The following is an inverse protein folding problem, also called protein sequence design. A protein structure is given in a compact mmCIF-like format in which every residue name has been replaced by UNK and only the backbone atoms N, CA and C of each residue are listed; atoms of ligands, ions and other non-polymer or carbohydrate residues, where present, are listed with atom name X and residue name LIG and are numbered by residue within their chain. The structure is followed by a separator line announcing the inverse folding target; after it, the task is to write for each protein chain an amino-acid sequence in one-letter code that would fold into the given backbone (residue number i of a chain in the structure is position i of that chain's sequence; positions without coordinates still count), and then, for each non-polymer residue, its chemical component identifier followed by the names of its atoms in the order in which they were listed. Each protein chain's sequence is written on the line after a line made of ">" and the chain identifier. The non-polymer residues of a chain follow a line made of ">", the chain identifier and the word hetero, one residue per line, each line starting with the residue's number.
data_IF_782653589966
#
_entry.id   IF_782653589966
#
_cell.length_a   1.000
_cell.length_b   1.000
_cell.length_c   1.000
_cell.angle_alpha   90.00
_cell.angle_beta   90.00
_cell.angle_gamma   90.00
#
_symmetry.space_group_name_H-M   'P 1'
#
loop_
_entity.id
_entity.type
_entity.pdbx_description
1 polymer ?
#
# COMPACT_ATOMS: atom_id res chain seq x y z
N UNK A 1 11.35 33.69 0.10
CA UNK A 1 10.74 33.03 -0.69
C UNK A 1 10.07 31.90 -0.27
N UNK A 2 8.53 31.91 0.02
CA UNK A 2 8.18 30.90 1.13
C UNK A 2 8.58 29.38 0.69
N UNK A 3 8.46 28.18 1.97
CA UNK A 3 8.13 27.04 1.38
C UNK A 3 6.99 26.09 0.63
N UNK A 4 6.58 27.37 -0.22
CA UNK A 4 5.67 26.59 -1.19
C UNK A 4 6.10 26.92 -2.54
N UNK A 5 7.56 27.69 -2.55
CA UNK A 5 8.38 27.88 -3.89
C UNK A 5 9.49 27.06 -3.89
N UNK A 6 9.81 26.01 -3.88
CA UNK A 6 10.99 24.78 -3.67
C UNK A 6 10.70 24.53 -5.27
N UNK A 7 10.99 24.93 -6.46
CA UNK A 7 10.91 24.16 -7.76
C UNK A 7 11.83 23.27 -7.59
N UNK A 8 11.09 21.62 -7.76
CA UNK A 8 11.79 20.56 -7.95
C UNK A 8 13.06 20.42 -8.67
N UNK A 9 13.96 20.25 -8.13
CA UNK A 9 14.88 20.08 -9.31
C UNK A 9 14.94 19.15 -10.44
N UNK A 10 15.68 19.18 -11.28
CA UNK A 10 15.21 17.88 -12.31
C UNK A 10 15.80 16.38 -12.16
N UNK A 11 16.61 16.20 -10.68
CA UNK A 11 16.47 15.60 -10.18
C UNK A 11 15.46 14.41 -9.53
N UNK A 12 15.08 15.39 -8.29
CA UNK A 12 13.50 15.38 -8.12
C UNK A 12 12.05 14.82 -9.18
N UNK A 13 12.50 15.61 -9.89
CA UNK A 13 11.54 15.35 -11.14
C UNK A 13 11.72 13.74 -11.69
N UNK A 14 13.15 13.25 -11.93
CA UNK A 14 12.87 12.25 -12.66
C UNK A 14 12.62 10.75 -11.59
N UNK A 15 13.18 11.62 -10.45
CA UNK A 15 12.92 10.35 -9.20
C UNK A 15 11.12 10.18 -9.07
N UNK A 16 10.47 11.21 -9.64
CA UNK A 16 8.86 10.94 -9.54
C UNK A 16 8.39 10.71 -10.70
N UNK A 17 8.64 10.39 -11.73
CA UNK A 17 8.47 10.20 -12.66
C UNK A 17 8.99 8.56 -12.84
N UNK A 18 10.02 8.29 -11.96
CA UNK A 18 10.44 6.85 -11.69
C UNK A 18 9.06 6.30 -10.80
N UNK A 19 9.25 6.67 -9.60
CA UNK A 19 8.12 5.88 -8.68
C UNK A 19 6.40 5.82 -9.37
N UNK A 20 5.93 7.02 -10.10
CA UNK A 20 5.33 6.81 -11.20
C UNK A 20 5.09 5.43 -11.53
N UNK A 21 6.28 5.07 -13.01
CA UNK A 21 6.17 4.40 -13.58
C UNK A 21 6.24 3.00 -12.64
N UNK A 22 6.76 2.78 -11.43
CA UNK A 22 6.96 1.94 -10.29
C UNK A 22 5.62 1.06 -10.42
N UNK A 23 4.80 2.30 -10.15
CA UNK A 23 3.53 2.45 -8.94
C UNK A 23 2.68 1.52 -10.21
N UNK A 24 2.69 2.07 -11.19
CA UNK A 24 1.83 1.45 -12.63
C UNK A 24 1.91 0.12 -12.78
N UNK A 25 3.31 -0.59 -12.72
CA UNK A 25 3.74 -1.90 -13.25
C UNK A 25 3.40 -2.63 -11.74
N UNK A 26 3.42 -1.94 -10.53
CA UNK A 26 3.31 -2.88 -9.37
C UNK A 26 1.63 -2.91 -9.46
N UNK A 27 0.77 -2.01 -9.74
CA UNK A 27 -0.84 -2.07 -9.90
C UNK A 27 -1.08 -3.05 -10.95
N UNK A 28 -0.49 -3.11 -12.54
CA UNK A 28 -0.93 -4.17 -13.26
C UNK A 28 -0.52 -5.31 -12.67
N UNK A 29 0.96 -5.77 -11.89
CA UNK A 29 1.29 -6.91 -11.76
C UNK A 29 -0.09 -7.59 -10.50
N UNK A 30 -0.17 -6.66 -9.41
CA UNK A 30 -1.25 -7.48 -8.78
C UNK A 30 -2.90 -7.29 -9.16
N UNK A 31 -3.02 -6.73 -10.59
CA UNK A 31 -4.30 -6.86 -11.52
C UNK A 31 -4.24 -8.00 -12.10
N UNK A 32 -3.37 -8.74 -12.88
CA UNK A 32 -3.00 -9.49 -13.74
C UNK A 32 -2.91 -10.97 -13.27
N UNK A 33 -2.72 -11.13 -11.91
CA UNK A 33 -2.29 -12.58 -11.47
C UNK A 33 -2.46 -12.52 -9.98
N UNK A 34 -3.35 -13.98 -9.99
CA UNK A 34 -3.53 -14.18 -8.68
C UNK A 34 -2.16 -14.07 -7.60
N UNK A 35 -1.10 -14.62 -7.73
CA UNK A 35 -0.09 -14.85 -7.24
C UNK A 35 0.28 -12.78 -7.04
N UNK A 36 0.28 -11.86 -7.97
CA UNK A 36 0.78 -11.12 -7.69
C UNK A 36 -0.29 -10.23 -6.81
N UNK A 37 -1.30 -10.74 -6.93
CA UNK A 37 -1.96 -10.12 -5.83
C UNK A 37 -2.27 -10.30 -4.31
N UNK A 38 -1.75 -11.37 -3.81
CA UNK A 38 -1.67 -12.37 -2.40
C UNK A 38 0.16 -11.60 -2.45
N UNK A 39 1.32 -11.69 -3.21
CA UNK A 39 2.45 -11.22 -2.90
C UNK A 39 2.21 -9.86 -2.50
N UNK A 40 1.71 -8.61 -3.24
CA UNK A 40 1.64 -7.42 -3.08
C UNK A 40 0.97 -7.34 -1.87
N UNK A 41 -0.45 -7.53 -1.50
CA UNK A 41 -1.57 -7.34 -0.47
C UNK A 41 -1.61 -8.42 0.58
N UNK A 42 -0.81 -9.17 0.91
CA UNK A 42 -0.40 -10.02 1.87
C UNK A 42 0.84 -10.35 2.61
N UNK A 43 1.37 -10.97 1.74
CA UNK A 43 3.39 -11.27 1.93
C UNK A 43 3.65 -10.10 2.33
N UNK A 44 4.05 -9.06 1.42
CA UNK A 44 4.82 -7.69 1.47
C UNK A 44 4.13 -7.07 2.97
N UNK A 45 3.00 -6.77 3.15
CA UNK A 45 2.74 -5.99 4.61
C UNK A 45 3.10 -6.96 5.46
N UNK A 46 3.02 -8.75 5.51
CA UNK A 46 2.98 -9.49 6.43
C UNK A 46 4.93 -8.76 7.36
N UNK A 47 5.17 -8.74 5.96
CA UNK A 47 7.19 -8.96 6.13
C UNK A 47 7.19 -7.55 6.86
N UNK A 48 6.76 -6.34 6.43
CA UNK A 48 6.85 -4.96 6.93
C UNK A 48 6.01 -4.73 8.31
N UNK A 49 5.14 -5.38 8.32
CA UNK A 49 5.06 -5.41 9.61
C UNK A 49 5.64 -6.35 10.98
N UNK A 50 6.17 -6.97 10.73
CA UNK A 50 6.85 -7.70 11.30
C UNK A 50 8.16 -7.18 11.71
N UNK A 51 8.91 -6.80 10.79
CA UNK A 51 10.15 -6.97 10.61
C UNK A 51 10.45 -5.19 10.45
N UNK A 52 9.86 -4.46 9.66
CA UNK A 52 9.75 -2.92 9.48
C UNK A 52 9.72 -1.80 10.10
N UNK A 53 8.25 -1.71 10.66
CA UNK A 53 7.50 -1.35 10.83
C UNK A 53 7.06 -1.00 12.43
N UNK A 54 8.15 -1.89 13.41
CA UNK A 54 8.41 -1.99 14.60
C UNK A 54 9.51 -0.90 14.87
N UNK A 55 10.49 -0.95 13.76
CA UNK A 55 11.75 0.35 13.93
C UNK A 55 10.91 1.71 13.31
N UNK A 56 10.57 1.38 11.82
CA UNK A 56 10.42 2.67 11.22
C UNK A 56 8.94 3.49 11.61
N UNK A 57 7.59 2.79 12.36
CA UNK A 57 7.01 3.38 12.78
C UNK A 57 6.08 3.30 14.00
N UNK A 58 7.38 3.32 14.99
CA UNK A 58 7.02 3.47 16.27
C UNK A 58 6.28 4.82 16.73
N UNK A 59 6.09 4.33 17.74
CA UNK A 59 5.10 5.61 18.51
C UNK A 59 6.31 7.14 18.84
N UNK A 60 5.88 7.95 18.32
CA UNK A 60 6.93 8.95 18.40
C UNK A 60 8.08 9.48 18.08
N UNK A 61 7.68 8.53 16.62
CA UNK A 61 9.14 8.32 15.18
C UNK A 61 8.92 10.26 14.93
N UNK A 62 9.79 10.55 14.30
CA UNK A 62 9.93 12.16 13.65
C UNK A 62 9.42 12.27 12.33
N UNK A 63 8.46 11.55 11.49
CA UNK A 63 8.09 11.45 10.32
C UNK A 63 6.30 10.95 10.96
N UNK A 64 5.85 11.29 12.46
CA UNK A 64 4.40 10.90 12.95
C UNK A 64 3.47 9.42 12.06
N UNK A 65 5.03 8.88 11.82
CA UNK A 65 4.04 7.85 10.99
C UNK A 65 3.39 6.45 11.95
N UNK A 66 3.73 6.49 12.91
CA UNK A 66 3.15 5.85 14.55
C UNK A 66 2.40 6.17 15.43
N UNK A 67 1.04 6.57 14.40
CA UNK A 67 -0.46 7.29 15.38
C UNK A 67 -1.04 6.36 14.93
N UNK A 68 -2.55 5.90 15.75
CA UNK A 68 -3.22 5.37 15.98
C UNK A 68 -4.19 5.52 14.45
N UNK A 69 -4.33 6.68 13.82
CA UNK A 69 -5.01 6.75 12.48
C UNK A 69 -4.36 6.58 11.34
N UNK A 70 -3.11 6.47 11.63
CA UNK A 70 -2.48 6.17 10.07
C UNK A 70 -2.41 4.45 10.10
N UNK A 71 -2.50 3.79 11.11
CA UNK A 71 -2.47 2.56 11.25
C UNK A 71 -3.98 2.17 10.71
N UNK A 72 -4.92 2.71 11.16
CA UNK A 72 -6.29 2.35 10.71
C UNK A 72 -6.56 3.01 9.51
N UNK A 73 -5.99 3.66 8.48
CA UNK A 73 -5.53 4.25 7.51
C UNK A 73 -5.33 2.93 6.61
N UNK A 74 -4.17 2.52 6.70
CA UNK A 74 -3.27 1.55 5.81
C UNK A 74 -3.93 0.50 5.88
N UNK A 75 -4.29 -0.02 7.58
CA UNK A 75 -5.43 -1.60 7.62
C UNK A 75 -6.68 -1.31 6.80
N UNK A 76 -7.31 -0.19 6.84
CA UNK A 76 -8.11 -0.33 5.55
C UNK A 76 -8.33 -0.60 4.70
N UNK A 77 -7.08 0.24 4.15
CA UNK A 77 -6.70 -0.10 2.38
C UNK A 77 -6.56 -1.46 2.10
N UNK A 78 -5.96 -2.10 3.08
CA UNK A 78 -5.38 -3.59 2.95
C UNK A 78 -6.37 -4.51 3.09
N UNK A 79 -7.08 -4.49 3.97
CA UNK A 79 -8.30 -4.95 4.01
C UNK A 79 -9.49 -4.61 2.39
N UNK A 80 -9.37 -3.94 2.03
CA UNK A 80 -10.18 -3.52 1.30
C UNK A 80 -9.27 -4.40 0.00
N UNK A 81 -7.85 -4.25 0.12
CA UNK A 81 -7.81 -4.91 -1.08
C UNK A 81 -7.63 -6.30 -1.35
N UNK A 82 -7.55 -6.72 -0.45
CA UNK A 82 -7.59 -8.48 0.17
C UNK A 82 -9.34 -9.07 0.36
N UNK A 83 -10.11 -8.03 0.48
CA UNK A 83 -11.68 -8.21 0.31
C UNK A 83 -11.94 -8.60 -1.04
N UNK A 84 -11.57 -7.71 -2.39
CA UNK A 84 -11.62 -7.44 -3.38
C UNK A 84 -11.27 -8.62 -4.04
N UNK A 85 -10.15 -8.72 -3.83
CA UNK A 85 -9.05 -10.39 -4.57
C UNK A 85 -9.97 -11.53 -3.33
N UNK A 86 -10.01 -11.46 -2.65
CA UNK A 86 -11.20 -13.14 -2.15
C UNK A 86 -12.49 -12.72 -3.20
N UNK A 87 -13.23 -11.92 -3.59
CA UNK A 87 -14.31 -11.65 -4.71
C UNK A 87 -13.93 -11.95 -5.84
N UNK A 88 -12.59 -11.81 -6.23
CA UNK A 88 -12.58 -12.09 -7.66
C UNK A 88 -11.98 -13.72 -7.62
N UNK A 89 -10.98 -14.14 -7.09
CA UNK A 89 -10.44 -15.55 -7.48
C UNK A 89 -11.29 -16.51 -6.44
N UNK A 90 -12.20 -16.05 -5.07
CA UNK A 90 -12.81 -17.13 -4.73
C UNK A 90 -14.77 -17.37 -5.70
N UNK A 91 -14.38 -18.19 -6.31
CA UNK A 91 -15.94 -18.98 -6.87
C UNK A 91 -16.82 -19.26 -5.84
N UNK A 92 -17.68 -18.28 -5.80
CA UNK A 92 -19.24 -18.11 -4.79
C UNK A 92 -18.97 -17.29 -3.52
N UNK A 93 -17.46 -17.17 -3.93
CA UNK A 93 -17.51 -15.99 -2.28
C UNK A 93 -18.18 -14.83 -2.02
N UNK A 94 -19.29 -14.78 -3.43
CA UNK A 94 -20.24 -13.21 -3.25
C UNK A 94 -21.28 -13.81 -3.11
N UNK A 95 -21.50 -15.37 -2.91
CA UNK A 95 -23.20 -15.96 -2.62
C UNK A 95 -22.96 -16.10 -0.79
N UNK A 96 -22.09 -15.98 -0.04
CA UNK A 96 -21.86 -15.64 1.24
C UNK A 96 -22.28 -14.61 1.30
N UNK A 97 -23.46 -14.33 2.77
CA UNK A 97 -23.62 -12.70 3.22
C UNK A 97 -22.65 -11.99 4.29
N UNK A 98 -21.20 -12.66 4.27
CA UNK A 98 -20.03 -12.23 4.81
C UNK A 98 -19.35 -11.16 3.37
N UNK A 99 -19.93 -11.72 2.35
CA UNK A 99 -19.04 -10.43 1.52
C UNK A 99 -19.70 -9.54 0.92
N UNK A 100 -20.81 -9.44 1.00
CA UNK A 100 -22.23 -8.41 0.68
C UNK A 100 -23.28 -8.77 1.49
#
# INVERSE_FOLDING_TARGET
>A
MGILYNVPDLKTWGIMFFILVVLIALNELGRETKWGGILLFVIVPVVLTIFVWPTTCAPGNEYGTGNWFNWAKTYSALAGCVGFMLMRYIPNATKHKWVI
#
